data_IF_332315315293
#
_entry.id   IF_332315315293
#
_cell.length_a   1.000
_cell.length_b   1.000
_cell.length_c   1.000
_cell.angle_alpha   90.00
_cell.angle_beta   90.00
_cell.angle_gamma   90.00
#
_symmetry.space_group_name_H-M   'P 1'
#
loop_
_entity.id
_entity.type
_entity.pdbx_description
1 polymer ?
#
# COMPACT_ATOMS: atom_id res chain seq x y z
N UNK A 1 2.96 24.77 34.14
CA UNK A 1 1.78 24.64 34.85
C UNK A 1 1.18 23.29 33.80
N UNK A 2 1.17 21.75 35.02
CA UNK A 2 0.46 20.60 33.75
C UNK A 2 -0.72 21.19 33.52
N UNK A 3 -1.29 20.76 32.80
CA UNK A 3 -2.40 20.54 32.39
C UNK A 3 -3.70 19.11 33.01
N UNK A 4 -4.53 19.30 33.63
CA UNK A 4 -5.19 18.19 34.44
C UNK A 4 -5.48 17.10 32.74
N UNK A 5 -4.75 15.95 33.26
CA UNK A 5 -4.99 14.69 32.11
C UNK A 5 -6.11 13.98 32.58
N UNK A 6 -7.50 14.83 31.82
CA UNK A 6 -8.73 13.72 31.70
C UNK A 6 -8.07 12.23 31.16
N UNK A 7 -9.15 11.59 32.17
CA UNK A 7 -9.27 9.97 31.98
C UNK A 7 -9.96 9.53 30.83
N UNK A 8 -10.00 9.37 29.94
CA UNK A 8 -10.91 9.17 28.87
C UNK A 8 -11.78 7.57 29.10
N UNK A 9 -13.27 7.66 29.22
CA UNK A 9 -13.81 6.01 29.63
C UNK A 9 -13.61 4.79 28.72
N UNK A 10 -12.87 4.23 28.92
CA UNK A 10 -12.05 2.87 28.45
C UNK A 10 -13.27 2.37 27.51
N UNK A 11 -14.62 2.47 27.94
CA UNK A 11 -15.74 1.91 27.05
C UNK A 11 -15.84 2.76 25.65
N UNK A 12 -15.75 3.70 26.02
CA UNK A 12 -16.08 4.71 24.64
C UNK A 12 -14.75 4.66 23.70
N UNK A 13 -13.69 4.02 24.47
CA UNK A 13 -12.66 3.70 23.21
C UNK A 13 -12.09 2.42 22.55
N UNK A 14 -12.90 1.38 22.73
CA UNK A 14 -13.09 0.08 22.44
C UNK A 14 -13.57 0.33 20.67
N UNK A 15 -12.49 -0.42 20.06
CA UNK A 15 -12.00 -0.19 18.75
C UNK A 15 -11.05 0.81 17.88
N UNK A 16 -11.07 1.90 19.30
CA UNK A 16 -9.84 2.87 18.81
C UNK A 16 -8.42 2.42 18.92
N UNK A 17 -7.49 3.21 18.33
CA UNK A 17 -6.36 3.13 18.41
C UNK A 17 -6.17 3.90 20.21
N UNK A 18 -4.86 3.06 21.27
CA UNK A 18 -5.12 4.06 22.32
C UNK A 18 -3.98 3.31 22.64
N UNK A 19 -3.49 4.43 23.52
CA UNK A 19 -2.07 4.10 24.24
C UNK A 19 -2.56 3.57 26.51
N UNK A 20 -2.34 2.53 27.01
CA UNK A 20 -2.65 2.44 27.96
C UNK A 20 -1.10 2.13 29.15
N UNK A 21 -1.14 2.92 29.71
CA UNK A 21 -0.07 3.07 30.58
C UNK A 21 -0.68 2.72 32.19
N UNK A 22 -0.20 0.90 32.83
CA UNK A 22 -0.32 0.32 33.44
C UNK A 22 0.57 0.06 34.65
N UNK A 23 0.38 0.12 35.89
CA UNK A 23 1.27 -0.74 36.95
C UNK A 23 1.77 -2.13 37.08
N UNK A 24 2.98 -2.33 37.13
CA UNK A 24 3.72 -3.61 37.02
C UNK A 24 3.93 -4.24 38.44
N UNK A 25 2.80 -4.86 38.51
CA UNK A 25 3.16 -5.75 39.99
C UNK A 25 4.15 -5.94 40.86
N UNK A 26 4.64 -5.74 41.59
CA UNK A 26 6.18 -5.77 42.02
C UNK A 26 7.30 -5.11 42.30
N UNK A 27 7.32 -3.68 41.70
CA UNK A 27 8.11 -2.61 41.74
C UNK A 27 6.97 -1.45 41.89
N UNK A 28 8.15 -0.87 43.15
CA UNK A 28 7.27 0.25 43.67
C UNK A 28 6.63 1.63 42.98
N UNK A 29 7.57 1.70 42.13
CA UNK A 29 7.32 2.62 41.21
C UNK A 29 7.52 2.17 39.31
N UNK A 30 6.90 1.44 39.47
CA UNK A 30 7.08 0.17 37.94
C UNK A 30 5.64 0.66 37.60
N UNK A 31 6.23 1.05 36.13
CA UNK A 31 4.96 1.94 35.02
C UNK A 31 5.38 1.28 34.20
N UNK A 32 4.64 0.70 32.68
CA UNK A 32 4.95 0.80 31.26
C UNK A 32 3.53 0.73 30.11
N UNK A 33 3.82 1.04 29.09
CA UNK A 33 3.06 1.43 28.02
C UNK A 33 2.26 0.17 27.50
N UNK A 34 1.41 -0.08 26.64
CA UNK A 34 1.27 -0.74 25.26
C UNK A 34 0.04 -0.10 24.75
N UNK A 35 0.76 -0.11 23.37
CA UNK A 35 -0.16 1.16 22.50
C UNK A 35 -1.02 -0.06 21.16
N UNK A 36 -1.84 0.19 20.87
CA UNK A 36 -2.39 -1.01 19.99
C UNK A 36 -4.33 -0.37 19.55
N UNK A 37 -4.79 -1.26 19.38
CA UNK A 37 -6.49 -1.15 19.71
C UNK A 37 -6.96 -1.85 20.70
N UNK A 38 -7.84 -0.86 21.37
CA UNK A 38 -8.50 -1.46 22.71
C UNK A 38 -9.59 -2.51 22.05
N UNK A 39 -9.72 -3.62 22.09
CA UNK A 39 -10.41 -4.96 21.64
C UNK A 39 -12.08 -4.78 22.61
N UNK A 40 -11.50 -4.67 24.08
CA UNK A 40 -12.09 -4.38 25.03
C UNK A 40 -11.94 -4.11 26.51
N UNK A 41 -12.82 -3.78 26.84
CA UNK A 41 -12.84 -2.49 28.16
C UNK A 41 -13.97 -3.25 29.25
N UNK A 42 -13.50 -3.85 30.29
CA UNK A 42 -14.33 -4.68 31.21
C UNK A 42 -13.47 -4.55 32.83
N UNK A 43 -13.50 -5.95 33.41
CA UNK A 43 -12.47 -6.43 34.16
C UNK A 43 -10.81 -6.32 33.72
N UNK A 44 -10.88 -6.16 33.00
CA UNK A 44 -9.54 -5.84 31.96
C UNK A 44 -9.64 -5.04 30.43
N UNK A 45 -8.82 -4.58 30.38
CA UNK A 45 -8.42 -3.78 29.22
C UNK A 45 -8.07 -4.68 28.37
N UNK A 46 -8.61 -5.09 26.92
CA UNK A 46 -7.48 -5.77 26.12
C UNK A 46 -7.10 -5.31 25.03
N UNK A 47 -5.46 -4.76 24.84
CA UNK A 47 -5.32 -4.00 24.05
C UNK A 47 -4.47 -5.20 22.77
N UNK A 48 -4.70 -4.61 21.88
CA UNK A 48 -3.80 -5.57 20.33
C UNK A 48 -3.04 -4.70 19.94
N UNK A 49 -1.76 -5.58 20.24
CA UNK A 49 -0.15 -4.07 19.93
C UNK A 49 -0.04 -3.55 18.49
N UNK A 50 -0.18 -2.93 18.69
CA UNK A 50 0.67 -1.89 17.34
C UNK A 50 1.99 -2.63 16.71
N UNK A 51 2.44 -2.91 17.66
CA UNK A 51 3.89 -3.14 17.19
C UNK A 51 3.80 -5.41 16.75
N UNK A 52 2.78 -5.70 16.45
CA UNK A 52 2.24 -7.06 16.75
C UNK A 52 2.31 -7.98 17.84
N UNK A 53 2.14 -9.15 17.99
CA UNK A 53 1.85 -10.12 18.98
C UNK A 53 0.79 -10.59 20.05
N UNK A 54 0.92 -10.96 21.21
CA UNK A 54 -0.43 -11.47 21.71
C UNK A 54 -0.86 -10.09 22.41
N UNK A 55 -2.45 -10.35 22.22
CA UNK A 55 -3.39 -9.48 23.13
C UNK A 55 -2.81 -9.19 24.31
N UNK A 56 -2.50 -8.21 24.87
CA UNK A 56 -1.97 -7.59 26.56
C UNK A 56 -3.35 -7.52 27.37
N UNK A 57 -3.45 -8.27 28.23
CA UNK A 57 -4.37 -7.72 29.16
C UNK A 57 -4.10 -7.46 30.46
N UNK A 58 -4.53 -6.04 30.73
CA UNK A 58 -4.26 -5.16 31.87
C UNK A 58 -5.64 -5.29 32.91
N UNK A 59 -5.52 -5.47 33.80
CA UNK A 59 -6.35 -5.32 35.03
C UNK A 59 -6.80 -4.21 35.46
N UNK A 60 -8.22 -3.80 34.88
CA UNK A 60 -8.61 -2.25 35.37
C UNK A 60 -8.39 -1.43 36.04
N UNK A 61 -7.72 -2.11 37.17
CA UNK A 61 -7.31 -1.41 38.71
C UNK A 61 -5.67 -1.15 38.65
N UNK A 62 -5.06 -1.50 37.76
CA UNK A 62 -3.84 -1.06 37.23
C UNK A 62 -3.61 -0.41 36.39
N UNK A 63 -4.33 -0.17 35.73
CA UNK A 63 -4.36 1.65 34.67
C UNK A 63 -4.76 2.76 34.84
N UNK A 64 -2.97 2.80 34.79
CA UNK A 64 -2.97 4.57 35.27
C UNK A 64 -3.37 5.72 34.55
N UNK A 65 -3.58 5.23 32.59
CA UNK A 65 -4.09 6.15 32.15
C UNK A 65 -4.35 5.72 31.03
N UNK A 66 -5.54 5.88 30.37
CA UNK A 66 -5.85 5.11 29.19
C UNK A 66 -6.21 6.59 28.02
N UNK A 67 -5.70 6.80 27.18
CA UNK A 67 -5.93 7.22 26.12
C UNK A 67 -6.13 6.92 24.14
N UNK A 68 -6.89 7.98 24.01
CA UNK A 68 -7.09 7.82 22.14
C UNK A 68 -5.83 8.46 21.86
N UNK A 69 -5.52 7.82 20.90
CA UNK A 69 -3.92 8.28 19.93
C UNK A 69 -4.79 8.08 18.94
N UNK A 70 -4.33 9.40 17.97
CA UNK A 70 -4.35 9.05 16.78
C UNK A 70 -4.10 7.95 15.57
N UNK A 71 -4.46 7.23 14.75
CA UNK A 71 -4.13 6.59 14.02
C UNK A 71 -2.66 6.89 13.57
N UNK A 72 -1.96 6.05 13.21
CA UNK A 72 -0.37 6.75 13.09
C UNK A 72 -0.06 7.82 12.07
N UNK A 73 0.16 8.58 12.32
CA UNK A 73 0.46 9.84 11.22
C UNK A 73 1.40 9.48 10.92
N UNK A 74 0.67 8.80 9.46
CA UNK A 74 1.94 8.53 8.13
C UNK A 74 2.60 9.42 8.03
N UNK A 75 4.09 9.64 8.37
CA UNK A 75 4.66 11.01 7.73
C UNK A 75 5.26 11.19 6.38
N UNK A 76 6.02 12.31 5.86
CA UNK A 76 6.71 12.02 5.00
C UNK A 76 7.64 11.45 4.97
N UNK A 77 8.19 10.80 5.39
CA UNK A 77 9.49 9.71 5.56
C UNK A 77 8.70 8.67 5.08
N UNK A 78 7.61 8.34 5.46
CA UNK A 78 6.96 6.81 5.31
C UNK A 78 6.73 7.04 4.12
N UNK A 79 5.84 7.95 3.85
CA UNK A 79 5.53 7.72 1.88
C UNK A 79 6.73 7.68 1.48
N UNK A 80 7.58 8.62 1.41
CA UNK A 80 9.49 8.08 0.57
C UNK A 80 9.23 6.87 0.92
N UNK A 81 9.61 6.29 1.76
CA UNK A 81 9.85 5.12 2.03
C UNK A 81 9.34 3.72 1.09
N UNK A 82 7.81 3.95 1.26
CA UNK A 82 6.92 3.27 1.01
C UNK A 82 7.22 3.17 -0.58
N UNK A 83 6.87 4.55 -1.20
CA UNK A 83 6.87 4.46 -2.56
C UNK A 83 8.07 4.17 -3.16
N UNK A 84 9.27 4.70 -2.66
CA UNK A 84 10.49 3.82 -3.07
C UNK A 84 10.72 2.54 -3.41
N UNK A 85 10.20 2.20 -2.35
CA UNK A 85 10.05 0.27 -2.72
C UNK A 85 9.17 0.01 -3.81
N UNK A 86 8.01 1.00 -3.90
CA UNK A 86 7.12 0.54 -4.44
C UNK A 86 7.85 0.84 -6.87
N UNK A 87 8.80 1.55 -6.22
CA UNK A 87 9.18 1.85 -7.85
C UNK A 87 10.02 0.53 -8.25
N UNK A 88 10.92 -0.08 -7.47
CA UNK A 88 11.07 -1.77 -7.18
C UNK A 88 10.43 -2.33 -7.69
N UNK A 89 8.89 -2.32 -7.41
CA UNK A 89 8.24 -3.43 -7.76
C UNK A 89 7.59 -3.31 -9.09
N UNK A 90 7.38 -2.02 -9.59
CA UNK A 90 6.66 -1.69 -10.85
C UNK A 90 7.82 -1.15 -11.47
N UNK A 91 8.90 -1.33 -12.12
CA UNK A 91 10.00 -0.81 -12.97
C UNK A 91 9.16 -0.24 -14.10
N UNK A 92 9.63 0.83 -14.92
CA UNK A 92 9.70 1.70 -15.73
C UNK A 92 10.92 0.73 -16.73
N UNK A 93 10.46 0.94 -18.10
CA UNK A 93 11.22 0.20 -19.16
C UNK A 93 12.87 1.22 -19.26
N UNK A 94 12.64 2.89 -18.96
CA UNK A 94 13.30 3.82 -19.12
C UNK A 94 13.03 4.45 -17.74
N UNK A 95 14.22 5.15 -17.02
CA UNK A 95 13.97 6.18 -16.07
C UNK A 95 15.44 6.86 -15.74
N UNK A 96 14.79 8.20 -15.52
CA UNK A 96 16.00 9.38 -15.05
C UNK A 96 15.90 9.95 -13.77
N UNK A 97 16.82 10.20 -12.66
CA UNK A 97 16.60 11.00 -12.10
C UNK A 97 16.95 12.59 -12.09
N UNK A 98 15.87 13.16 -11.88
CA UNK A 98 16.02 14.83 -11.68
C UNK A 98 16.46 15.45 -10.32
N UNK A 99 17.73 15.52 -9.43
CA UNK A 99 17.35 15.79 -8.42
C UNK A 99 16.90 14.55 -7.82
N UNK A 100 15.36 15.02 -6.21
CA UNK A 100 14.73 14.08 -6.09
C UNK A 100 13.09 13.84 -6.83
N UNK A 101 13.58 14.10 -7.91
CA UNK A 101 12.37 13.24 -8.89
C UNK A 101 12.92 12.18 -9.50
N UNK A 102 11.88 11.03 -9.71
CA UNK A 102 12.21 9.77 -11.17
C UNK A 102 11.25 10.57 -12.27
N UNK A 103 11.61 10.56 -13.29
CA UNK A 103 11.39 10.44 -14.54
C UNK A 103 10.78 8.90 -15.30
N UNK A 104 9.67 8.19 -15.61
CA UNK A 104 9.77 7.09 -16.06
C UNK A 104 8.77 6.83 -17.28
N UNK A 105 9.18 5.96 -18.53
CA UNK A 105 8.83 5.70 -19.36
C UNK A 105 8.51 4.16 -19.65
N UNK A 106 7.40 3.77 -20.15
CA UNK A 106 7.22 2.26 -20.52
C UNK A 106 6.52 2.55 -21.76
N UNK A 107 6.62 3.21 -22.32
CA UNK A 107 5.88 3.37 -23.94
C UNK A 107 4.07 3.41 -23.67
N UNK A 108 3.72 4.16 -22.26
CA UNK A 108 2.89 4.63 -22.06
C UNK A 108 1.44 3.58 -21.24
N UNK A 109 2.70 2.34 -20.80
CA UNK A 109 2.37 1.14 -20.20
C UNK A 109 2.77 1.16 -19.01
N UNK A 110 2.11 1.48 -17.95
CA UNK A 110 1.25 2.06 -16.99
C UNK A 110 1.18 3.48 -16.38
N UNK A 111 0.00 3.75 -16.08
CA UNK A 111 0.38 5.23 -15.01
C UNK A 111 1.14 5.20 -14.17
N UNK A 112 1.83 3.84 -13.65
CA UNK A 112 3.13 3.89 -12.54
C UNK A 112 4.42 3.49 -13.16
N UNK A 113 4.49 3.62 -14.52
CA UNK A 113 5.95 3.31 -15.05
C UNK A 113 5.79 4.31 -16.10
N UNK A 114 5.19 5.30 -16.19
CA UNK A 114 5.08 6.58 -17.56
C UNK A 114 4.58 7.41 -16.60
N UNK A 115 5.12 8.20 -15.43
CA UNK A 115 4.42 9.39 -14.76
C UNK A 115 5.88 9.94 -13.77
N UNK A 116 5.95 11.16 -14.12
CA UNK A 116 7.47 11.48 -12.85
C UNK A 116 6.71 11.10 -11.33
N UNK A 117 7.37 10.73 -10.63
CA UNK A 117 7.63 10.87 -9.09
C UNK A 117 8.34 11.82 -8.39
N UNK A 118 7.52 12.89 -7.53
CA UNK A 118 8.05 13.73 -7.09
C UNK A 118 8.80 12.93 -5.67
N UNK A 119 9.28 12.36 -5.56
CA UNK A 119 9.72 11.64 -3.86
C UNK A 119 10.68 12.76 -3.50
N UNK A 120 11.24 13.67 -3.74
CA UNK A 120 11.79 14.99 -2.86
C UNK A 120 12.24 16.32 -3.34
N UNK A 121 12.54 17.31 -3.15
CA UNK A 121 13.43 18.28 -3.85
C UNK A 121 13.65 18.07 -5.56
N UNK A 122 13.34 18.50 -6.35
CA UNK A 122 14.09 18.51 -7.78
C UNK A 122 15.50 18.98 -7.92
N UNK A 123 15.70 19.82 -7.07
CA UNK A 123 16.88 20.53 -6.65
C UNK A 123 16.87 21.62 -7.83
N UNK A 124 15.87 22.09 -8.03
CA UNK A 124 15.79 23.66 -8.75
C UNK A 124 14.53 23.74 -8.49
N UNK A 125 14.53 25.23 -8.96
CA UNK A 125 12.90 25.87 -8.85
C UNK A 125 11.52 25.20 -9.12
N UNK A 126 10.67 25.01 -8.85
CA UNK A 126 9.65 24.12 -8.94
C UNK A 126 9.04 24.40 -10.98
N UNK A 127 8.86 25.82 -11.11
CA UNK A 127 8.42 25.80 -12.48
C UNK A 127 9.63 25.29 -13.60
N UNK A 128 11.27 25.21 -13.30
CA UNK A 128 11.75 24.66 -13.92
C UNK A 128 11.61 23.35 -14.44
N UNK A 129 11.48 22.67 -12.81
CA UNK A 129 11.52 21.19 -13.07
C UNK A 129 10.12 20.90 -13.85
N UNK A 130 9.09 21.30 -13.77
CA UNK A 130 7.76 20.75 -13.99
C UNK A 130 8.27 21.22 -16.11
N UNK A 131 8.77 22.22 -16.65
CA UNK A 131 9.48 21.90 -17.53
C UNK A 131 10.15 20.96 -18.33
N UNK A 132 11.09 20.83 -17.63
CA UNK A 132 11.84 19.45 -17.73
C UNK A 132 11.11 18.28 -17.69
N UNK A 133 10.07 17.76 -16.98
CA UNK A 133 9.36 16.67 -17.13
C UNK A 133 8.06 16.70 -18.36
N UNK A 134 7.63 17.93 -18.47
CA UNK A 134 7.04 18.06 -19.98
C UNK A 134 8.16 18.11 -20.87
N UNK A 135 9.40 18.48 -21.91
CA UNK A 135 10.04 18.18 -22.48
C UNK A 135 10.56 16.06 -22.48
N UNK A 136 10.88 15.86 -21.30
CA UNK A 136 11.22 14.83 -21.33
C UNK A 136 10.12 13.78 -21.77
N UNK A 137 9.25 14.08 -21.45
CA UNK A 137 7.83 12.94 -21.71
C UNK A 137 7.67 13.61 -23.80
N UNK A 138 7.51 14.99 -23.93
CA UNK A 138 7.23 14.82 -24.94
C UNK A 138 8.37 14.71 -26.37
N UNK A 139 9.16 14.62 -26.15
CA UNK A 139 10.75 13.88 -26.14
C UNK A 139 10.81 12.78 -27.14
N UNK A 140 9.34 11.92 -26.17
CA UNK A 140 9.18 10.40 -26.22
C UNK A 140 8.08 9.94 -27.36
N UNK A 141 7.27 11.00 -27.11
CA UNK A 141 5.83 11.02 -27.63
C UNK A 141 4.78 10.66 -26.45
N UNK A 142 4.97 10.86 -25.38
CA UNK A 142 4.65 10.37 -24.33
C UNK A 142 3.90 11.68 -23.57
N UNK A 143 2.28 11.73 -23.16
CA UNK A 143 2.04 12.51 -22.29
C UNK A 143 2.41 12.51 -21.16
N UNK A 144 3.03 13.91 -20.63
CA UNK A 144 3.79 14.39 -19.79
C UNK A 144 2.60 14.26 -18.24
N UNK A 145 3.10 13.46 -17.17
CA UNK A 145 2.55 13.06 -16.04
C UNK A 145 3.31 12.89 -14.96
N UNK A 146 2.22 13.31 -13.51
CA UNK A 146 2.59 13.01 -12.16
C UNK A 146 2.06 12.13 -11.88
N UNK A 147 2.70 10.95 -10.84
CA UNK A 147 2.16 10.59 -9.92
C UNK A 147 2.48 11.43 -8.55
N UNK A 148 1.46 11.70 -7.94
CA UNK A 148 1.88 13.01 -6.56
C UNK A 148 1.13 12.27 -5.44
N UNK A 149 2.10 11.55 -4.86
CA UNK A 149 1.74 11.07 -3.16
C UNK A 149 1.37 12.45 -2.26
N UNK A 150 0.81 11.72 -1.51
CA UNK A 150 0.21 12.92 -0.60
C UNK A 150 0.82 12.74 0.73
N UNK A 151 1.46 13.54 1.47
CA UNK A 151 1.70 14.67 1.37
C UNK A 151 3.10 15.59 0.69
N UNK A 152 3.45 14.73 -0.01
CA UNK A 152 5.26 14.75 -1.01
C UNK A 152 5.03 16.15 -1.55
N UNK A 153 3.85 15.79 -2.63
CA UNK A 153 3.66 16.68 -3.57
C UNK A 153 2.71 18.02 -3.87
N UNK A 154 2.34 18.66 -2.46
CA UNK A 154 1.54 19.78 -2.03
C UNK A 154 1.84 20.38 -2.44
N UNK A 155 3.20 21.31 -2.39
CA UNK A 155 3.72 22.48 -3.25
C UNK A 155 3.59 22.29 -5.13
N UNK A 156 3.62 21.06 -5.36
CA UNK A 156 3.62 20.85 -6.94
C UNK A 156 1.81 21.47 -7.30
N UNK A 157 0.77 21.27 -6.86
CA UNK A 157 -0.40 21.75 -7.26
C UNK A 157 -0.67 22.95 -7.96
N UNK A 158 -0.12 24.12 -7.30
CA UNK A 158 -0.46 25.59 -7.50
C UNK A 158 0.37 25.75 -8.76
N UNK A 159 1.75 25.33 -8.87
CA UNK A 159 2.34 25.17 -10.33
C UNK A 159 2.09 24.65 -11.28
N UNK A 160 1.24 23.14 -11.17
CA UNK A 160 0.59 22.83 -12.41
C UNK A 160 -0.58 23.52 -12.56
N UNK A 161 -1.06 23.83 -11.56
CA UNK A 161 -2.76 24.29 -11.97
C UNK A 161 -1.98 26.28 -12.87
N UNK A 162 -1.42 26.82 -12.58
CA UNK A 162 -0.52 27.93 -12.99
C UNK A 162 -0.31 27.68 -14.72
N UNK A 163 -0.09 26.74 -14.79
CA UNK A 163 0.36 26.01 -16.30
C UNK A 163 -0.70 25.72 -17.06
N UNK A 164 -2.40 25.57 -16.33
CA UNK A 164 -2.99 25.11 -17.60
C UNK A 164 -3.14 23.33 -17.21
N UNK A 165 -2.78 22.65 -16.27
CA UNK A 165 -2.69 20.99 -15.94
C UNK A 165 -4.22 21.10 -15.86
N UNK A 166 -4.83 20.28 -16.17
CA UNK A 166 -6.36 19.50 -15.63
C UNK A 166 -6.16 19.44 -14.53
N UNK A 167 -7.14 19.44 -13.77
CA UNK A 167 -7.51 19.17 -12.47
C UNK A 167 -7.11 17.55 -11.98
N UNK A 168 -6.57 17.10 -10.91
CA UNK A 168 -6.02 16.08 -10.18
C UNK A 168 -7.67 14.73 -10.54
N UNK A 169 -6.67 13.85 -11.22
CA UNK A 169 -7.57 12.64 -11.47
C UNK A 169 -8.08 12.40 -10.16
N UNK A 170 -8.89 10.94 -9.94
CA UNK A 170 -9.17 10.67 -8.74
C UNK A 170 -8.13 9.78 -7.95
N UNK A 171 -8.17 9.62 -6.75
CA UNK A 171 -7.24 9.28 -6.26
C UNK A 171 -7.20 7.73 -6.42
N UNK A 172 -5.70 7.27 -5.67
CA UNK A 172 -5.36 5.83 -5.32
C UNK A 172 -5.06 5.97 -4.00
N UNK A 173 -5.42 4.78 -3.27
CA UNK A 173 -5.18 4.60 -2.07
C UNK A 173 -4.14 3.74 -1.64
N UNK A 174 -2.99 4.05 -1.24
CA UNK A 174 -1.98 3.23 -1.14
C UNK A 174 -2.32 2.43 0.09
N UNK A 175 -2.73 0.95 0.33
CA UNK A 175 -3.26 0.07 1.52
C UNK A 175 -2.19 -0.97 2.04
N UNK A 176 -1.90 -0.78 3.17
CA UNK A 176 -1.02 -1.64 3.79
C UNK A 176 -1.55 -2.36 5.10
N UNK A 177 -0.89 -3.54 4.96
CA UNK A 177 -1.00 -4.70 5.91
C UNK A 177 0.11 -5.45 6.69
N UNK A 178 0.50 -5.64 7.89
CA UNK A 178 1.45 -6.70 8.25
C UNK A 178 1.30 -8.05 7.39
N UNK A 179 2.16 -9.22 6.66
CA UNK A 179 1.86 -9.87 6.31
C UNK A 179 1.29 -11.17 6.85
N UNK A 180 1.30 -11.69 8.38
CA UNK A 180 0.92 -12.07 8.98
C UNK A 180 -0.83 -11.78 9.35
N UNK A 181 -0.99 -10.51 8.88
CA UNK A 181 -2.59 -10.51 8.82
C UNK A 181 -3.29 -10.95 7.61
N UNK A 182 -2.79 -10.91 6.56
CA UNK A 182 -2.90 -10.92 5.34
C UNK A 182 -3.07 -12.45 5.12
N UNK A 183 -2.25 -12.95 5.30
CA UNK A 183 -1.93 -14.82 5.19
C UNK A 183 -3.37 -15.38 5.79
N UNK A 184 -4.07 -14.82 6.81
CA UNK A 184 -5.28 -15.20 7.21
C UNK A 184 -6.52 -15.09 6.65
N UNK A 185 -6.14 -14.25 5.93
CA UNK A 185 -7.21 -14.13 4.59
C UNK A 185 -7.36 -15.50 3.43
N UNK A 186 -6.85 -16.05 3.46
CA UNK A 186 -6.50 -17.58 2.90
C UNK A 186 -8.11 -17.85 3.20
N UNK A 187 -8.95 -18.70 2.61
CA UNK A 187 -10.12 -20.03 2.40
C UNK A 187 -10.09 -21.23 2.14
N UNK A 188 -10.09 -21.81 2.79
CA UNK A 188 -10.44 -23.76 3.05
C UNK A 188 -11.57 -23.94 1.59
N UNK A 189 -10.96 -24.63 1.26
CA UNK A 189 -11.99 -25.12 0.18
C UNK A 189 -11.75 -24.23 -1.19
N UNK A 190 -11.07 -23.45 -0.87
CA UNK A 190 -10.66 -22.80 -2.59
C UNK A 190 -9.34 -23.75 -3.39
N UNK A 191 -9.25 -23.66 -4.26
CA UNK A 191 -7.88 -24.36 -5.15
C UNK A 191 -7.10 -23.56 -4.96
N UNK A 192 -5.92 -24.40 -4.42
CA UNK A 192 -4.72 -23.70 -4.30
C UNK A 192 -3.90 -22.12 -5.26
N UNK A 193 -3.16 -21.19 -4.44
CA UNK A 193 -2.36 -20.28 -4.98
C UNK A 193 -1.44 -21.30 -5.36
N UNK A 194 -0.71 -21.15 -6.92
CA UNK A 194 0.09 -21.45 -7.40
C UNK A 194 0.86 -19.85 -7.66
N UNK A 195 2.06 -19.80 -7.89
CA UNK A 195 3.06 -18.73 -8.21
C UNK A 195 4.10 -18.95 -8.50
N UNK A 196 4.13 -18.65 -9.81
CA UNK A 196 5.47 -18.65 -10.77
C UNK A 196 6.25 -17.87 -10.63
N UNK A 197 7.41 -17.75 -11.64
CA UNK A 197 8.35 -16.40 -12.04
C UNK A 197 7.80 -15.67 -12.87
N UNK A 198 7.22 -16.46 -14.32
CA UNK A 198 6.75 -15.92 -15.36
C UNK A 198 5.71 -15.95 -15.64
N UNK A 199 4.56 -15.12 -16.20
CA UNK A 199 2.96 -15.18 -16.58
C UNK A 199 3.11 -16.51 -18.39
N UNK A 200 1.52 -17.39 -17.31
CA UNK A 200 1.93 -17.70 -18.96
C UNK A 200 0.53 -16.80 -19.95
N UNK A 201 0.12 -17.48 -20.64
CA UNK A 201 -0.93 -17.37 -21.81
C UNK A 201 -2.15 -16.65 -21.17
N UNK A 202 -2.29 -18.21 -19.90
CA UNK A 202 -3.54 -17.64 -19.39
C UNK A 202 -3.69 -16.44 -18.42
N UNK A 203 -2.68 -16.10 -17.80
CA UNK A 203 -2.12 -15.07 -17.23
C UNK A 203 -2.48 -13.63 -17.56
N UNK A 204 -1.66 -14.14 -18.41
CA UNK A 204 -2.03 -12.67 -19.98
C UNK A 204 -3.22 -12.04 -19.72
N UNK A 205 -3.92 -13.43 -20.60
CA UNK A 205 -5.30 -13.12 -21.24
C UNK A 205 -6.38 -12.76 -19.49
N UNK A 206 -5.98 -13.22 -18.52
CA UNK A 206 -6.60 -12.47 -17.33
C UNK A 206 -6.66 -11.06 -16.91
N UNK A 207 -5.53 -10.30 -17.40
CA UNK A 207 -5.33 -9.34 -17.13
C UNK A 207 -5.85 -8.02 -17.93
N UNK A 208 -6.75 -7.56 -17.40
CA UNK A 208 -7.19 -6.51 -18.18
C UNK A 208 -7.20 -4.31 -17.32
N UNK A 209 -5.64 -4.61 -18.21
CA UNK A 209 -5.80 -2.99 -18.06
C UNK A 209 -6.68 -1.99 -18.46
N UNK A 210 -6.75 -1.21 -17.51
CA UNK A 210 -8.40 -0.29 -17.66
C UNK A 210 -9.66 -0.93 -18.57
N UNK A 211 -9.76 -1.95 -18.27
CA UNK A 211 -10.67 -2.94 -19.16
C UNK A 211 -10.13 -3.20 -20.82
N UNK A 212 -9.29 -2.83 -20.94
CA UNK A 212 -8.57 -3.93 -22.36
C UNK A 212 -7.52 -4.99 -21.93
N UNK A 213 -7.53 -5.20 -23.54
CA UNK A 213 -6.00 -6.27 -23.68
C UNK A 213 -4.96 -5.84 -23.65
N UNK A 214 -3.74 -6.62 -23.00
CA UNK A 214 -2.63 -6.00 -22.48
C UNK A 214 -1.63 -5.69 -24.14
N UNK A 215 -1.32 -4.17 -24.24
CA UNK A 215 -0.43 -4.17 -25.34
C UNK A 215 0.90 -4.97 -25.25
N UNK A 216 1.43 -5.57 -25.97
CA UNK A 216 2.23 -6.98 -26.40
C UNK A 216 3.49 -6.51 -25.46
N UNK A 217 4.27 -5.22 -25.21
CA UNK A 217 5.28 -4.46 -24.68
C UNK A 217 4.61 -4.76 -22.89
N UNK A 218 3.53 -4.91 -23.10
CA UNK A 218 3.31 -5.19 -21.07
C UNK A 218 4.18 -5.73 -20.31
N UNK A 219 4.30 -7.26 -21.27
CA UNK A 219 4.96 -8.14 -20.42
C UNK A 219 6.95 -7.87 -19.89
N UNK A 220 7.26 -6.74 -20.88
CA UNK A 220 8.47 -6.41 -20.33
C UNK A 220 8.40 -5.64 -19.43
N UNK A 221 7.47 -4.57 -18.98
CA UNK A 221 7.03 -4.65 -17.66
C UNK A 221 6.81 -5.07 -16.27
N UNK A 222 6.20 -6.45 -16.88
CA UNK A 222 5.15 -7.44 -15.31
C UNK A 222 6.48 -7.97 -15.36
N UNK A 223 7.52 -8.31 -15.96
CA UNK A 223 8.71 -9.11 -15.51
C UNK A 223 9.58 -8.62 -15.10
N UNK A 224 10.16 -7.10 -15.46
CA UNK A 224 11.61 -6.84 -15.05
C UNK A 224 11.42 -6.70 -13.33
N UNK A 225 11.29 -6.74 -12.78
CA UNK A 225 11.13 -6.89 -11.39
C UNK A 225 12.68 -7.59 -11.00
N UNK A 226 13.20 -6.87 -9.99
CA UNK A 226 14.18 -8.07 -9.21
C UNK A 226 14.06 -9.99 -8.81
N UNK A 227 12.77 -9.13 -7.97
CA UNK A 227 12.21 -10.44 -7.17
C UNK A 227 10.60 -10.38 -8.16
N UNK A 228 9.97 -11.29 -9.05
CA UNK A 228 8.49 -10.89 -9.27
C UNK A 228 8.19 -12.59 -8.99
N UNK A 229 6.11 -12.64 -8.79
CA UNK A 229 5.80 -13.71 -8.87
C UNK A 229 4.59 -13.63 -9.59
N UNK A 230 3.89 -14.43 -10.31
CA UNK A 230 2.73 -14.72 -11.00
C UNK A 230 1.79 -15.66 -10.35
N UNK A 231 0.39 -14.70 -9.70
CA UNK A 231 -0.03 -16.00 -8.73
C UNK A 231 -1.02 -16.08 -9.91
N UNK A 232 -1.48 -17.33 -9.65
CA UNK A 232 -2.98 -17.87 -10.01
C UNK A 232 -3.56 -18.90 -9.36
N UNK A 233 -4.78 -18.79 -10.00
CA UNK A 233 -5.73 -19.86 -9.06
C UNK A 233 -6.60 -20.50 -10.52
N UNK A 234 -6.84 -21.91 -10.53
CA UNK A 234 -6.82 -22.92 -11.69
C UNK A 234 -8.69 -23.41 -10.80
N UNK A 235 -10.23 -23.28 -11.07
CA UNK A 235 -11.08 -24.44 -11.47
C UNK A 235 -11.15 -25.11 -12.03
N UNK A 236 -11.46 -26.40 -12.18
CA UNK A 236 -11.90 -27.19 -12.54
C UNK A 236 -10.41 -27.32 -14.30
N UNK A 237 -9.41 -26.78 -14.26
CA UNK A 237 -8.64 -26.43 -15.53
C UNK A 237 -8.69 -25.07 -15.93
N UNK A 238 -9.37 -24.06 -15.42
CA UNK A 238 -10.19 -22.91 -15.95
C UNK A 238 -9.29 -21.89 -14.98
N UNK A 239 -8.36 -20.74 -15.47
CA UNK A 239 -7.86 -19.60 -14.80
C UNK A 239 -9.23 -18.66 -14.02
N UNK A 240 -9.67 -18.87 -12.94
CA UNK A 240 -10.37 -17.92 -12.31
C UNK A 240 -9.78 -16.78 -11.43
N UNK A 241 -8.51 -16.53 -11.15
CA UNK A 241 -7.88 -15.70 -10.70
C UNK A 241 -6.51 -15.44 -10.91
N UNK A 242 -6.16 -14.24 -10.39
CA UNK A 242 -5.39 -13.76 -11.27
C UNK A 242 -4.47 -12.66 -10.30
N UNK A 243 -3.15 -12.65 -9.94
CA UNK A 243 -2.38 -11.29 -9.34
C UNK A 243 -0.58 -11.34 -9.91
N UNK A 244 -0.32 -10.29 -9.44
CA UNK A 244 1.02 -10.15 -9.32
C UNK A 244 2.08 -9.71 -8.33
N UNK A 245 2.89 -10.33 -7.63
CA UNK A 245 3.59 -9.97 -6.34
C UNK A 245 4.96 -9.35 -7.09
N UNK A 246 5.80 -8.37 -6.29
CA UNK A 246 6.75 -8.21 -6.27
C UNK A 246 7.34 -7.51 -5.02
N UNK A 247 8.93 -8.20 -4.61
CA UNK A 247 9.90 -8.40 -3.50
C UNK A 247 10.42 -6.55 -3.35
N UNK A 248 10.58 -6.06 -2.90
CA UNK A 248 11.19 -5.05 -2.98
C UNK A 248 11.82 -4.28 -1.48
N UNK A 249 13.13 -4.02 -1.47
CA UNK A 249 13.42 -3.34 -0.53
C UNK A 249 13.12 -1.99 0.02
N UNK A 250 12.76 -1.36 0.99
CA UNK A 250 12.68 0.26 0.99
C UNK A 250 14.09 0.66 1.48
N UNK A 251 14.28 2.25 1.59
CA UNK A 251 15.43 2.89 1.83
C UNK A 251 15.28 2.40 3.64
N UNK A 252 15.02 2.30 4.13
CA UNK A 252 14.51 2.12 5.82
C UNK A 252 14.99 0.45 6.10
N UNK A 253 15.16 -0.21 5.19
CA UNK A 253 15.79 -1.98 4.96
C UNK A 253 14.44 -2.39 5.27
N UNK A 254 12.93 -2.13 5.15
CA UNK A 254 12.09 -2.65 5.19
C UNK A 254 11.78 -3.26 4.38
N UNK A 255 11.32 -4.82 3.75
CA UNK A 255 11.05 -5.50 2.81
C UNK A 255 9.81 -5.57 2.33
N UNK A 256 9.20 -5.24 1.64
CA UNK A 256 7.77 -4.86 1.26
C UNK A 256 7.50 -5.96 0.25
N UNK A 257 5.98 -6.77 0.11
CA UNK A 257 5.18 -7.41 -0.88
C UNK A 257 4.61 -6.07 -2.00
N UNK A 258 5.11 -5.86 -2.76
CA UNK A 258 3.73 -4.91 -3.63
C UNK A 258 2.77 -6.42 -4.38
N UNK A 259 1.54 -6.00 -4.43
CA UNK A 259 0.68 -6.58 -4.68
C UNK A 259 -0.06 -5.97 -6.26
N UNK A 260 0.06 -6.25 -6.93
CA UNK A 260 -0.60 -5.91 -8.58
C UNK A 260 -1.77 -6.55 -9.54
N UNK A 261 -1.76 -5.73 -10.21
CA UNK A 261 -2.64 -6.67 -11.29
C UNK A 261 -3.91 -7.89 -10.49
N UNK A 262 -4.56 -7.27 -9.60
CA UNK A 262 -5.29 -8.42 -9.06
C UNK A 262 -6.47 -8.73 -9.79
N UNK A 263 -6.66 -9.64 -10.51
CA UNK A 263 -8.06 -9.90 -11.49
C UNK A 263 -8.77 -11.44 -10.91
N UNK A 264 -10.21 -11.22 -11.12
CA UNK A 264 -11.41 -12.30 -9.91
C UNK A 264 -12.01 -12.02 -11.78
N UNK A 265 -12.09 -13.41 -12.02
CA UNK A 265 -13.03 -13.50 -13.67
C UNK A 265 -14.06 -13.51 -12.83
N UNK A 266 -15.55 -12.91 -13.77
CA UNK A 266 -16.67 -12.39 -13.49
C UNK A 266 -17.38 -13.43 -12.87
N UNK A 267 -17.35 -14.87 -13.79
CA UNK A 267 -18.31 -16.01 -13.22
C UNK A 267 -17.64 -16.51 -11.67
N UNK A 268 -16.67 -16.24 -11.30
CA UNK A 268 -15.71 -16.75 -10.03
C UNK A 268 -16.18 -15.64 -8.83
N UNK A 269 -16.55 -14.32 -9.29
CA UNK A 269 -16.44 -13.57 -8.16
C UNK A 269 -17.59 -13.64 -6.98
N UNK A 270 -17.34 -12.66 -5.68
CA UNK A 270 -18.03 -13.38 -4.74
C UNK A 270 -17.71 -14.37 -3.66
N UNK A 271 -16.58 -15.12 -4.15
CA UNK A 271 -16.34 -16.83 -3.74
C UNK A 271 -15.31 -15.96 -2.73
N UNK A 272 -14.14 -14.56 -2.63
CA UNK A 272 -13.47 -14.73 -1.61
C UNK A 272 -12.39 -14.83 -2.45
N UNK A 273 -11.99 -14.82 -3.77
CA UNK A 273 -10.57 -15.33 -4.44
C UNK A 273 -9.76 -14.17 -4.28
N UNK A 274 -10.10 -13.14 -4.59
CA UNK A 274 -9.40 -11.60 -4.54
C UNK A 274 -8.51 -11.62 -3.03
N UNK A 275 -9.02 -11.73 -2.06
CA UNK A 275 -8.48 -12.02 -0.49
C UNK A 275 -7.24 -13.49 -0.56
N UNK A 276 -7.71 -14.18 -1.22
CA UNK A 276 -7.24 -15.34 -1.07
C UNK A 276 -6.19 -15.41 -2.13
N UNK A 277 -6.39 -14.83 -3.04
CA UNK A 277 -4.80 -14.80 -3.94
C UNK A 277 -3.79 -14.12 -3.28
N UNK A 278 -3.87 -13.15 -2.86
CA UNK A 278 -3.42 -12.28 -2.28
C UNK A 278 -2.76 -12.79 -0.73
N UNK A 279 -3.37 -13.63 -0.51
CA UNK A 279 -3.16 -14.66 1.12
C UNK A 279 -1.91 -15.75 0.31
N UNK A 280 -1.85 -16.24 -0.77
CA UNK A 280 -1.46 -17.22 -1.48
C UNK A 280 -0.01 -16.27 -2.05
N UNK A 281 -0.13 -14.87 -2.20
CA UNK A 281 1.23 -14.31 -2.60
C UNK A 281 2.18 -13.77 -1.17
N UNK A 282 1.48 -13.63 -0.56
CA UNK A 282 1.88 -13.45 1.15
C UNK A 282 2.38 -14.18 1.45
N UNK A 283 2.05 -15.75 1.38
CA UNK A 283 3.35 -17.23 2.00
C UNK A 283 4.24 -17.31 1.03
N UNK A 284 3.89 -16.59 -0.68
CA UNK A 284 5.12 -16.92 -1.34
C UNK A 284 6.29 -15.79 -0.77
N UNK A 285 5.87 -14.75 -0.88
CA UNK A 285 7.07 -13.25 -0.05
C UNK A 285 7.60 -13.39 1.08
N UNK A 286 6.59 -14.31 2.24
CA UNK A 286 7.17 -14.73 3.40
C UNK A 286 8.67 -15.45 3.58
N UNK A 287 8.75 -16.41 2.63
CA UNK A 287 10.29 -17.27 2.27
C UNK A 287 10.67 -16.12 1.30
N UNK A 288 10.52 -15.63 1.51
CA UNK A 288 11.61 -13.75 1.29
C UNK A 288 11.84 -12.79 1.84
N UNK A 289 11.52 -13.24 3.20
CA UNK A 289 11.77 -12.01 4.36
C UNK A 289 10.77 -10.63 3.60
N UNK A 290 10.08 -10.89 3.40
CA UNK A 290 8.99 -9.89 3.20
C UNK A 290 7.62 -9.71 4.54
N UNK A 291 8.11 -8.59 5.03
CA UNK A 291 7.25 -8.25 6.46
C UNK A 291 6.17 -7.88 6.45
N UNK A 292 5.92 -6.92 5.32
CA UNK A 292 4.59 -6.16 5.29
C UNK A 292 4.33 -6.32 3.40
N UNK A 293 2.76 -6.05 3.53
CA UNK A 293 2.42 -5.91 2.17
C UNK A 293 1.64 -4.49 1.87
N UNK A 294 1.76 -4.09 0.43
CA UNK A 294 1.02 -3.11 0.41
C UNK A 294 0.49 -3.37 -1.04
N UNK A 295 -0.53 -2.56 -1.86
CA UNK A 295 -1.15 -2.48 -3.09
C UNK A 295 -1.59 -1.30 -3.15
N UNK A 296 -2.29 -0.74 -4.52
CA UNK A 296 -2.71 0.31 -4.94
C UNK A 296 -3.76 0.42 -5.46
N UNK A 297 -5.03 0.87 -4.71
CA UNK A 297 -6.75 0.72 -5.15
C UNK A 297 -7.08 2.05 -5.37
N UNK A 298 -7.58 2.54 -6.54
CA UNK A 298 -8.45 3.53 -7.12
C UNK A 298 -9.29 3.67 -6.40
N UNK A 299 -9.82 5.15 -5.49
CA UNK A 299 -10.62 5.74 -4.65
C UNK A 299 -12.09 4.96 -5.07
N UNK A 300 -12.85 5.40 -6.62
CA UNK A 300 -14.02 4.52 -6.72
C UNK A 300 -14.04 3.36 -6.76
N UNK A 301 -12.79 2.29 -6.76
CA UNK A 301 -13.38 1.09 -6.80
C UNK A 301 -13.50 0.49 -5.47
N UNK A 302 -14.56 0.76 -5.03
CA UNK A 302 -15.21 0.28 -3.37
C UNK A 302 -15.58 -1.46 -3.31
N UNK A 303 -15.89 -1.94 -4.43
CA UNK A 303 -15.69 -3.75 -3.82
C UNK A 303 -14.13 -4.27 -3.59
N UNK A 304 -13.18 -3.80 -4.51
CA UNK A 304 -11.82 -4.02 -4.19
C UNK A 304 -11.78 -3.53 -2.96
N UNK A 305 -11.81 -2.01 -2.57
CA UNK A 305 -11.03 -1.34 -1.05
C UNK A 305 -12.07 -2.33 -0.03
N UNK A 306 -13.29 -2.25 -0.15
CA UNK A 306 -13.93 -3.70 0.70
C UNK A 306 -13.32 -5.16 1.10
N UNK A 307 -12.81 -5.55 0.08
CA UNK A 307 -12.05 -6.65 0.03
C UNK A 307 -10.95 -6.79 0.71
N UNK A 308 -10.11 -5.38 0.33
CA UNK A 308 -8.80 -5.14 1.07
C UNK A 308 -8.75 -4.66 2.53
N UNK A 309 -9.67 -4.22 2.85
CA UNK A 309 -10.04 -3.89 4.60
C UNK A 309 -10.72 -5.33 5.48
N UNK A 310 -11.15 -6.27 4.97
CA UNK A 310 -11.68 -7.24 5.48
C UNK A 310 -10.34 -8.47 5.10
N UNK A 311 -9.80 -8.33 4.33
CA UNK A 311 -7.74 -8.81 4.50
C UNK A 311 -6.97 -7.79 5.23
N UNK A 312 -7.10 -7.19 6.26
CA UNK A 312 -6.65 -6.43 6.91
C UNK A 312 -5.85 -5.13 7.03
N UNK A 313 -5.85 -4.96 5.55
CA UNK A 313 -5.33 -3.77 5.11
C UNK A 313 -6.33 -2.79 5.88
N UNK A 314 -4.98 -1.41 6.26
CA UNK A 314 -5.41 0.03 6.53
C UNK A 314 -5.17 0.57 5.28
N UNK A 315 -5.46 2.14 5.36
CA UNK A 315 -5.16 3.20 4.17
C UNK A 315 -3.54 3.29 4.96
N UNK A 316 -2.58 3.53 4.30
CA UNK A 316 -1.34 4.79 4.17
C UNK A 316 -1.51 5.71 4.10
N UNK A 317 -1.62 5.97 2.21
CA UNK A 317 -2.04 7.57 1.98
C UNK A 317 -2.35 6.95 0.75
N UNK A 318 -2.82 8.35 -0.01
CA UNK A 318 -3.32 8.53 -1.30
C UNK A 318 -2.08 9.05 -2.35
N UNK A 319 -2.09 9.28 -2.94
CA UNK A 319 -1.79 9.99 -4.15
C UNK A 319 -2.91 9.94 -5.73
N UNK A 320 -2.86 10.68 -6.24
CA UNK A 320 -3.65 11.36 -7.31
C UNK A 320 -2.45 11.23 -8.44
N UNK A 321 -2.88 11.36 -9.98
CA UNK A 321 -1.95 11.37 -11.41
C UNK A 321 -2.93 13.10 -11.57
N UNK A 322 -2.00 13.99 -12.22
CA UNK A 322 -2.02 15.16 -12.90
C UNK A 322 -1.85 14.63 -14.61
N UNK A 323 -2.00 14.62 -15.31
CA UNK A 323 -1.81 14.44 -16.97
C UNK A 323 -1.96 15.73 -17.43
N UNK A 324 -1.12 15.92 -18.08
CA UNK A 324 -1.23 17.48 -19.07
C UNK A 324 -2.61 17.03 -20.37
N UNK A 325 -2.72 17.97 -20.61
CA UNK A 325 -4.37 17.22 -22.29
C UNK A 325 -3.50 17.22 -23.42
#
# INVERSE_FOLDING_TARGET
MRQPSTNQDPSDLVGRRVVVRYRLHGEEFGATDVLGVLEAAGDKLRVRPSRGGEVVAVPAGDVIVVKEIPELTVTRRDVRDLEAAALHGWRALESEWTGGWLLRAARGFTGRANSCMPLDDPGRPLPDAVELVERWYRSRGLVPAFQVPEPLGRALGPVLDARGWPSPEDRTFVMVAPMSVVRGAERAGLPPVRVDDRPDDDWLAGYHYRGGELPAHAVDVLVNAETVGFASVDDDGVRVAIARGAVSDAPSGRRWLGVTAVEVATPARRRGLGGHIVAGLAAWADRLGATDVYLQVAEPNEPARATYRRAGFAEHHAYHYRRLG
#
